data_IF_201969251206
#
_entry.id   IF_201969251206
#
_cell.length_a   1.000
_cell.length_b   1.000
_cell.length_c   1.000
_cell.angle_alpha   90.00
_cell.angle_beta   90.00
_cell.angle_gamma   90.00
#
_symmetry.space_group_name_H-M   'P 1'
#
loop_
_entity.id
_entity.type
_entity.pdbx_description
1 polymer ?
#
# COMPACT_ATOMS: atom_id res chain seq x y z
N UNK A 1 -15.94 -17.71 -0.65
CA UNK A 1 -15.90 -16.80 0.99
C UNK A 1 -14.96 -17.12 1.61
N UNK A 2 -14.28 -15.75 1.99
CA UNK A 2 -12.80 -15.98 2.93
C UNK A 2 -12.76 -16.05 4.61
N UNK A 3 -12.53 -17.08 4.54
CA UNK A 3 -12.73 -16.88 6.58
C UNK A 3 -11.11 -16.81 7.06
N UNK A 4 -11.88 -15.62 7.69
CA UNK A 4 -10.71 -14.76 8.81
C UNK A 4 -11.18 -14.74 10.21
N UNK A 5 -10.64 -15.67 11.38
CA UNK A 5 -11.10 -15.80 12.48
C UNK A 5 -10.19 -14.75 12.93
N UNK A 6 -11.17 -14.12 14.10
CA UNK A 6 -11.00 -13.05 15.26
C UNK A 6 -9.42 -13.15 15.84
N UNK A 7 -8.43 -12.21 15.16
CA UNK A 7 -7.13 -11.78 15.90
C UNK A 7 -6.79 -10.83 16.11
N UNK A 8 -5.85 -10.60 16.95
CA UNK A 8 -4.53 -9.28 16.89
C UNK A 8 -3.55 -9.67 16.29
N UNK A 9 -3.06 -8.13 16.08
CA UNK A 9 -1.89 -8.17 15.12
C UNK A 9 -0.68 -6.98 16.30
N UNK A 10 0.48 -7.96 16.58
CA UNK A 10 1.26 -7.06 17.28
C UNK A 10 2.36 -6.74 16.38
N UNK A 11 2.14 -5.88 15.87
CA UNK A 11 3.10 -5.63 14.59
C UNK A 11 4.72 -5.21 15.14
N UNK A 12 4.52 -5.26 16.18
CA UNK A 12 6.52 -5.25 16.82
C UNK A 12 7.17 -6.67 16.56
N UNK A 13 6.37 -7.58 16.49
CA UNK A 13 6.74 -8.82 16.71
C UNK A 13 6.74 -9.56 15.18
N UNK A 14 6.31 -8.82 14.48
CA UNK A 14 6.25 -8.97 12.80
C UNK A 14 7.56 -8.61 12.41
N UNK A 15 8.21 -9.65 11.22
CA UNK A 15 9.82 -9.39 10.55
C UNK A 15 8.85 -8.33 9.84
N UNK A 16 10.37 -7.31 9.61
CA UNK A 16 10.56 -5.93 8.78
C UNK A 16 11.42 -6.43 7.74
N UNK A 17 10.86 -7.27 6.66
CA UNK A 17 11.34 -7.44 5.35
C UNK A 17 11.90 -5.88 4.69
N UNK A 18 13.14 -5.96 4.07
CA UNK A 18 13.44 -4.72 3.35
C UNK A 18 13.70 -4.59 1.21
N UNK A 19 12.84 -3.50 1.21
CA UNK A 19 12.32 -3.61 -0.42
C UNK A 19 12.45 -1.96 -0.98
N UNK A 20 13.92 -2.65 -1.98
CA UNK A 20 14.70 -1.15 -2.20
C UNK A 20 13.82 -0.63 -3.02
N UNK A 21 13.36 0.76 -3.23
CA UNK A 21 13.10 1.56 -4.33
C UNK A 21 13.89 1.68 -5.30
N UNK A 22 13.55 2.70 -6.61
CA UNK A 22 14.16 3.42 -7.55
C UNK A 22 15.65 3.84 -6.59
N UNK A 23 14.68 4.94 -5.58
CA UNK A 23 15.47 5.61 -4.75
C UNK A 23 14.90 5.48 -3.23
N UNK A 24 16.03 5.44 -2.63
CA UNK A 24 15.07 5.25 -0.88
C UNK A 24 15.27 3.62 -0.61
N UNK A 25 14.21 3.59 0.57
CA UNK A 25 14.19 1.94 0.71
C UNK A 25 13.01 2.18 1.31
N UNK A 26 12.11 0.39 1.03
CA UNK A 26 10.79 0.44 2.18
C UNK A 26 11.40 -0.38 3.10
N UNK A 27 10.24 -0.13 4.04
CA UNK A 27 10.25 -1.76 5.06
C UNK A 27 9.11 -2.25 5.59
N UNK A 28 8.68 -3.75 5.24
CA UNK A 28 7.50 -4.01 5.22
C UNK A 28 7.15 -4.91 6.31
N UNK A 29 5.97 -4.88 6.84
CA UNK A 29 5.90 -6.38 7.89
C UNK A 29 4.37 -6.60 7.31
N UNK A 30 4.25 -7.72 7.14
CA UNK A 30 3.19 -7.97 6.16
C UNK A 30 2.57 -9.73 6.65
N UNK A 31 1.35 -9.56 6.88
CA UNK A 31 0.30 -10.31 7.55
C UNK A 31 -0.36 -10.65 6.06
N UNK A 32 -0.32 -12.59 6.05
CA UNK A 32 -1.29 -12.96 5.09
C UNK A 32 -2.27 -13.91 5.06
N UNK A 33 -3.63 -13.55 4.84
CA UNK A 33 -4.65 -14.02 5.49
C UNK A 33 -5.70 -14.47 4.16
N UNK A 34 -6.92 -15.41 4.51
CA UNK A 34 -7.09 -16.07 2.84
C UNK A 34 -7.99 -14.78 2.56
N UNK A 35 -7.64 -14.57 0.99
CA UNK A 35 -7.79 -13.49 0.23
C UNK A 35 -7.35 -12.32 0.81
N UNK A 36 -6.93 -11.90 1.58
CA UNK A 36 -6.50 -10.41 2.23
C UNK A 36 -5.25 -10.53 2.76
N UNK A 37 -3.97 -9.32 2.31
CA UNK A 37 -2.87 -9.10 2.74
C UNK A 37 -2.96 -7.57 3.35
N UNK A 38 -2.34 -7.92 4.88
CA UNK A 38 -2.23 -6.26 5.67
C UNK A 38 -0.77 -6.17 5.32
N UNK A 39 -0.23 -4.90 5.60
CA UNK A 39 0.97 -4.80 5.25
C UNK A 39 1.24 -3.32 6.35
N UNK A 40 1.98 -3.31 7.08
CA UNK A 40 3.08 -2.18 7.56
C UNK A 40 4.05 -1.58 7.27
N UNK A 41 3.93 -0.32 6.43
CA UNK A 41 5.03 0.01 5.38
C UNK A 41 5.62 1.23 6.03
N UNK A 42 7.41 1.14 5.80
CA UNK A 42 7.74 2.28 6.28
C UNK A 42 8.60 2.99 4.96
N UNK A 43 8.19 3.72 4.44
CA UNK A 43 9.24 4.31 3.63
C UNK A 43 10.29 5.53 4.17
N UNK A 44 10.94 5.19 3.39
CA UNK A 44 12.54 6.32 3.96
C UNK A 44 12.59 7.39 3.30
N UNK A 45 13.30 8.60 3.95
CA UNK A 45 13.62 9.41 3.06
C UNK A 45 13.68 9.64 1.46
N UNK A 46 13.54 10.05 0.54
CA UNK A 46 13.68 10.27 -0.64
C UNK A 46 13.40 8.80 -1.46
N UNK A 47 12.13 8.67 -0.58
CA UNK A 47 11.71 6.98 -1.35
C UNK A 47 11.01 7.48 -2.57
N UNK A 48 11.35 6.38 -3.77
CA UNK A 48 10.34 6.55 -4.70
C UNK A 48 10.40 5.13 -5.21
N UNK A 49 8.87 4.17 -5.39
CA UNK A 49 8.75 3.02 -5.82
C UNK A 49 9.51 3.01 -7.22
N UNK A 50 10.22 1.57 -7.21
CA UNK A 50 10.55 0.95 -7.90
C UNK A 50 9.68 0.37 -9.62
N UNK A 51 8.27 0.55 -9.50
CA UNK A 51 7.17 0.05 -10.46
C UNK A 51 6.55 0.81 -10.28
N UNK A 52 5.25 1.05 -10.86
CA UNK A 52 3.92 1.80 -11.15
C UNK A 52 2.99 0.26 -10.80
N UNK A 53 2.23 0.58 -9.71
CA UNK A 53 1.38 -0.22 -9.48
C UNK A 53 0.29 -0.10 -10.19
N UNK A 54 -0.47 -1.45 -10.46
CA UNK A 54 -1.87 -1.91 -11.20
C UNK A 54 -3.17 -2.51 -10.26
N UNK A 55 -2.23 -3.04 -8.83
CA UNK A 55 -3.12 -3.62 -8.63
C UNK A 55 -3.65 -3.11 -7.29
N UNK A 56 -5.45 -3.38 -6.85
CA UNK A 56 -5.67 -2.21 -5.91
C UNK A 56 -5.22 -2.77 -4.68
N UNK A 57 -5.50 -1.46 -4.29
CA UNK A 57 -4.94 -1.60 -2.53
C UNK A 57 -5.85 -0.28 -1.64
N UNK A 58 -6.65 -0.61 -0.56
CA UNK A 58 -6.38 0.80 0.70
C UNK A 58 -5.12 1.21 1.01
N UNK A 59 -4.81 2.16 0.96
CA UNK A 59 -3.33 3.07 1.57
C UNK A 59 -4.26 4.34 2.89
N UNK A 60 -3.58 4.06 4.27
CA UNK A 60 -4.24 4.67 5.05
C UNK A 60 -2.44 5.18 5.34
N UNK A 61 -2.39 6.61 5.47
CA UNK A 61 -1.54 7.16 6.05
C UNK A 61 -1.52 7.56 7.81
N UNK A 62 -0.71 6.49 8.35
CA UNK A 62 -0.47 6.68 9.64
C UNK A 62 0.54 7.85 10.59
N UNK A 63 1.57 8.00 9.63
CA UNK A 63 2.49 9.26 10.28
C UNK A 63 3.30 9.86 8.38
N UNK A 64 3.71 10.94 8.68
CA UNK A 64 3.97 11.53 7.61
C UNK A 64 3.35 11.51 6.74
N UNK A 65 3.84 11.80 4.79
CA UNK A 65 3.38 12.28 4.27
C UNK A 65 3.65 11.71 2.54
N UNK A 66 3.05 11.41 1.81
CA UNK A 66 3.57 11.63 0.37
C UNK A 66 2.55 11.11 -0.61
N UNK A 67 3.48 11.23 -2.11
CA UNK A 67 2.56 11.48 -3.03
C UNK A 67 2.47 10.33 -3.67
N UNK A 68 0.70 9.91 -4.06
CA UNK A 68 0.61 8.65 -5.40
C UNK A 68 0.40 9.79 -6.48
N UNK A 69 1.67 9.26 -7.42
CA UNK A 69 1.76 10.06 -9.42
C UNK A 69 1.33 8.77 -9.68
N UNK A 70 0.63 9.18 -10.47
CA UNK A 70 0.00 8.55 -11.88
C UNK A 70 0.49 8.79 -12.63
N UNK A 71 0.12 7.84 -14.01
CA UNK A 71 1.36 7.88 -15.29
C UNK A 71 1.07 8.85 -16.15
N UNK A 72 -0.22 9.58 -16.03
CA UNK A 72 -0.63 10.76 -16.62
C UNK A 72 -0.05 12.20 -16.05
N UNK A 73 0.72 11.96 -14.98
CA UNK A 73 1.28 13.00 -14.07
C UNK A 73 1.00 13.59 -12.95
N UNK A 74 -0.72 13.50 -13.39
CA UNK A 74 -1.58 13.49 -11.80
C UNK A 74 -0.90 13.15 -10.46
N UNK A 75 -0.74 14.21 -9.53
CA UNK A 75 -0.02 14.27 -8.38
C UNK A 75 -1.54 13.94 -7.66
N UNK A 76 -1.21 12.57 -6.64
CA UNK A 76 -2.59 13.54 -5.45
C UNK A 76 -1.52 13.18 -4.08
N UNK A 77 -0.98 14.25 -2.91
CA UNK A 77 -0.95 14.30 -1.58
C UNK A 77 -1.42 13.79 -0.84
N UNK A 78 -0.80 13.21 0.09
CA UNK A 78 -1.94 11.72 1.47
C UNK A 78 -0.80 12.18 2.90
N UNK A 79 -1.46 13.52 4.08
CA UNK A 79 -1.00 13.26 5.29
C UNK A 79 -1.97 12.66 6.16
N UNK A 80 -0.47 12.42 7.13
CA UNK A 80 -1.31 11.82 8.45
C UNK A 80 -3.10 11.25 8.11
N UNK A 81 -3.33 10.58 8.65
CA UNK A 81 -5.06 10.43 8.70
C UNK A 81 -5.79 10.20 7.54
N UNK A 82 -5.32 10.61 6.02
CA UNK A 82 -5.95 10.21 4.81
C UNK A 82 -6.14 8.70 4.68
N UNK A 83 -6.51 8.50 3.54
CA UNK A 83 -6.69 7.86 2.63
C UNK A 83 -6.80 7.31 1.26
N UNK A 84 -6.64 6.37 0.65
CA UNK A 84 -7.07 6.26 -0.62
C UNK A 84 -7.56 4.76 -0.65
N UNK A 85 -8.32 4.51 -2.15
CA UNK A 85 -9.10 3.02 -2.29
C UNK A 85 -9.31 3.30 -3.87
N UNK A 86 -8.58 2.15 -4.20
CA UNK A 86 -8.69 1.55 -5.53
C UNK A 86 -8.49 0.22 -6.10
N UNK A 87 -9.22 -0.17 -7.17
CA UNK A 87 -9.94 -1.47 -7.54
C UNK A 87 -8.56 -1.93 -8.57
N UNK A 88 -8.38 -3.09 -8.82
CA UNK A 88 -7.11 -3.70 -9.86
C UNK A 88 -7.76 -2.78 -11.31
N UNK A 89 -6.62 -3.07 -11.68
CA UNK A 89 -6.71 -2.34 -13.28
C UNK A 89 -6.93 -0.60 -13.14
N UNK A 90 -7.55 -0.42 -12.43
CA UNK A 90 -8.26 1.05 -12.28
C UNK A 90 -6.96 2.53 -12.18
N UNK A 91 -5.54 2.66 -12.22
CA UNK A 91 -5.27 3.29 -11.92
C UNK A 91 -3.95 2.45 -11.96
N UNK A 92 -2.43 2.72 -12.69
CA UNK A 92 -1.62 2.97 -12.68
C UNK A 92 -0.70 3.84 -12.13
N UNK A 93 -0.22 3.76 -10.65
CA UNK A 93 0.04 5.06 -9.65
C UNK A 93 1.96 4.69 -9.18
N UNK A 94 2.43 5.27 -8.21
CA UNK A 94 3.63 5.25 -7.61
C UNK A 94 3.97 6.06 -6.89
N UNK A 95 4.41 5.81 -5.53
CA UNK A 95 4.73 6.09 -4.55
C UNK A 95 5.88 6.82 -4.63
N UNK A 96 5.89 8.04 -3.96
CA UNK A 96 6.91 9.17 -3.77
C UNK A 96 7.04 9.79 -2.47
N UNK A 97 8.13 9.41 -1.55
CA UNK A 97 7.92 10.45 -0.25
C UNK A 97 9.28 10.88 0.22
N UNK A 98 9.12 12.51 0.19
CA UNK A 98 10.54 12.74 0.54
C UNK A 98 10.90 12.95 2.06
N UNK A 99 10.59 12.49 2.86
CA UNK A 99 10.52 12.80 4.48
C UNK A 99 10.77 11.78 4.78
N UNK A 100 10.17 10.47 4.25
CA UNK A 100 9.63 9.42 4.70
C UNK A 100 8.15 9.06 5.48
N UNK A 101 7.48 8.13 5.04
CA UNK A 101 6.04 7.88 5.44
C UNK A 101 6.31 6.61 6.36
N UNK A 102 4.34 6.03 7.08
CA UNK A 102 4.24 5.40 7.78
C UNK A 102 3.17 4.98 7.16
N UNK A 103 2.81 3.92 6.66
CA UNK A 103 1.69 3.49 5.86
C UNK A 103 0.91 2.19 6.10
N UNK A 104 -0.51 1.84 6.60
CA UNK A 104 -1.26 0.74 6.14
C UNK A 104 -1.82 0.80 5.18
N UNK A 105 -1.45 -0.68 4.95
CA UNK A 105 -1.71 -1.04 2.70
C UNK A 105 -2.64 -2.34 3.42
N UNK A 106 -3.78 -2.69 2.32
CA UNK A 106 -4.39 -3.56 2.84
C UNK A 106 -5.19 -3.62 1.29
N UNK A 107 -4.57 -5.10 0.63
CA UNK A 107 -5.20 -5.33 -0.30
C UNK A 107 -5.54 -7.15 -0.48
N UNK A 108 -5.84 -7.41 -1.60
CA UNK A 108 -6.55 -9.01 -1.77
C UNK A 108 -7.12 -9.23 -2.58
N UNK A 109 -8.18 -10.34 -2.71
CA UNK A 109 -8.82 -10.54 -3.94
C UNK A 109 -10.15 -9.83 -3.69
N UNK A 110 -10.33 -9.41 -2.79
CA UNK A 110 -12.10 -8.60 -3.08
C UNK A 110 -11.49 -7.20 -3.70
N UNK A 111 -10.20 -7.20 -3.83
CA UNK A 111 -10.76 -5.68 -4.87
C UNK A 111 -10.42 -5.70 -6.60
N UNK A 112 -10.47 -6.75 -6.88
CA UNK A 112 -10.69 -7.43 -8.23
C UNK A 112 -12.12 -6.31 -8.74
N UNK A 113 -12.74 -6.16 -9.72
CA UNK A 113 -13.80 -5.88 -10.04
C UNK A 113 -13.99 -7.22 -10.44
N UNK A 114 -15.77 -7.36 -10.13
CA UNK A 114 -16.41 -8.48 -10.64
C UNK A 114 -16.73 -8.02 -12.13
N UNK A 115 -16.20 -8.97 -12.77
CA UNK A 115 -16.48 -9.38 -14.00
C UNK A 115 -17.98 -9.55 -13.84
N UNK A 116 -18.93 -7.86 -15.34
CA UNK A 116 -19.69 -7.98 -15.28
C UNK A 116 -20.57 -9.14 -16.17
N UNK A 117 -21.33 -10.42 -15.22
CA UNK A 117 -21.55 -11.33 -15.87
C UNK A 117 -23.04 -10.74 -16.72
N UNK A 118 -22.41 -11.59 -18.38
CA UNK A 118 -23.24 -10.87 -19.36
C UNK A 118 -25.04 -11.46 -18.99
#
# INVERSE_FOLDING_TARGET
MHTIPFQTIDWSSVEKAEHKGETGTSFWQTILLDGLRIRLVEYSANYLADHWCKKGHIVYCLEGEFESEFQNGEKFMLSKGMSYIVSDELSSHRSISRDGVKLLIIDGDFLKPQMATP
#
